data_IF_602535593185
#
_entry.id   IF_602535593185
#
_cell.length_a   1.000
_cell.length_b   1.000
_cell.length_c   1.000
_cell.angle_alpha   90.00
_cell.angle_beta   90.00
_cell.angle_gamma   90.00
#
_symmetry.space_group_name_H-M   'P 1'
#
loop_
_entity.id
_entity.type
_entity.pdbx_description
1 polymer ?
#
# COMPACT_ATOMS: atom_id res chain seq x y z
N UNK A 1 16.31 49.44 5.31
CA UNK A 1 17.87 49.71 6.06
C UNK A 1 17.16 49.94 7.44
N UNK A 2 18.21 49.22 8.38
CA UNK A 2 19.49 48.37 7.85
C UNK A 2 19.84 47.26 8.58
N UNK A 3 20.59 46.58 8.21
CA UNK A 3 21.24 45.43 8.84
C UNK A 3 21.93 45.50 10.10
N UNK A 4 21.84 44.66 11.24
CA UNK A 4 23.36 44.81 12.07
C UNK A 4 23.82 42.93 11.99
N UNK A 5 25.32 42.81 11.52
CA UNK A 5 25.69 41.81 11.93
C UNK A 5 26.23 41.78 13.02
N UNK A 6 27.11 40.20 13.40
CA UNK A 6 27.75 39.79 14.13
C UNK A 6 27.54 39.67 15.45
N UNK A 7 28.11 38.17 16.10
CA UNK A 7 29.26 37.91 16.47
C UNK A 7 29.89 36.65 17.08
N UNK A 8 31.28 35.93 16.21
CA UNK A 8 31.62 34.91 16.88
C UNK A 8 32.28 35.12 18.10
N UNK A 9 32.20 34.02 18.77
CA UNK A 9 33.04 33.39 19.49
C UNK A 9 33.55 31.85 19.86
N UNK A 10 34.96 31.74 19.44
CA UNK A 10 35.61 31.33 19.51
C UNK A 10 36.05 30.70 21.29
N UNK A 11 35.54 29.64 21.88
CA UNK A 11 36.61 29.59 22.82
C UNK A 11 36.78 27.62 22.61
N UNK A 12 38.25 27.96 22.61
CA UNK A 12 39.02 26.51 22.69
C UNK A 12 39.18 25.96 24.62
N UNK A 13 39.02 24.88 24.91
CA UNK A 13 39.52 24.05 26.21
C UNK A 13 40.31 23.06 25.61
N UNK A 14 41.44 22.35 26.15
CA UNK A 14 42.41 21.89 26.45
C UNK A 14 41.73 20.87 27.35
N UNK A 15 42.21 19.62 27.02
CA UNK A 15 42.52 18.51 27.16
C UNK A 15 42.24 17.96 28.71
N UNK A 16 41.89 16.34 29.10
CA UNK A 16 42.57 15.65 29.91
C UNK A 16 42.32 14.25 29.53
N UNK A 17 43.61 13.78 28.70
CA UNK A 17 43.24 11.69 29.06
C UNK A 17 43.32 11.41 30.16
N UNK A 18 42.39 10.50 30.46
CA UNK A 18 41.83 9.30 31.61
C UNK A 18 42.67 7.99 30.86
N UNK A 19 43.14 7.69 30.78
CA UNK A 19 43.67 5.81 30.82
C UNK A 19 43.17 5.32 31.70
N UNK A 20 42.09 4.29 31.09
CA UNK A 20 41.63 3.30 32.14
C UNK A 20 41.67 1.99 31.18
N UNK A 21 41.78 1.29 32.09
CA UNK A 21 42.43 0.10 31.45
C UNK A 21 41.53 -0.79 31.90
N UNK A 22 40.79 -1.22 30.77
CA UNK A 22 39.87 -2.31 30.95
C UNK A 22 40.04 -4.01 30.57
N UNK A 23 39.92 -4.17 32.11
CA UNK A 23 40.01 -5.87 31.63
C UNK A 23 39.27 -6.66 30.79
N UNK A 24 39.50 -6.91 29.66
CA UNK A 24 38.09 -7.20 28.71
C UNK A 24 37.89 -8.82 29.51
N UNK A 25 36.43 -9.07 30.08
CA UNK A 25 35.76 -9.98 30.25
C UNK A 25 35.22 -10.94 29.04
N UNK A 26 35.80 -11.70 28.28
CA UNK A 26 35.60 -12.40 27.22
C UNK A 26 33.73 -13.41 27.51
N UNK A 27 33.08 -12.66 27.48
CA UNK A 27 31.61 -12.93 27.06
C UNK A 27 31.82 -14.30 25.97
N UNK A 28 30.35 -15.17 26.00
CA UNK A 28 30.54 -16.40 25.24
C UNK A 28 30.15 -15.40 23.77
N UNK A 29 30.89 -16.13 22.93
CA UNK A 29 30.75 -15.70 21.59
C UNK A 29 28.66 -16.10 20.62
N UNK A 30 28.35 -14.94 20.49
CA UNK A 30 27.39 -15.65 20.40
C UNK A 30 27.03 -15.93 18.74
N UNK A 31 26.74 -17.46 18.47
CA UNK A 31 26.80 -17.84 17.41
C UNK A 31 25.80 -16.64 16.24
N UNK A 32 26.51 -15.94 15.25
CA UNK A 32 25.72 -15.71 14.13
C UNK A 32 24.28 -16.57 13.80
N UNK A 33 23.24 -16.13 14.12
CA UNK A 33 22.81 -16.80 12.92
C UNK A 33 22.61 -16.91 11.89
N UNK A 34 22.01 -18.08 10.99
CA UNK A 34 22.75 -18.10 9.43
C UNK A 34 21.63 -17.10 8.70
N UNK A 35 22.36 -16.48 8.56
CA UNK A 35 21.84 -15.61 7.43
C UNK A 35 20.26 -16.20 6.26
N UNK A 36 19.22 -15.60 6.12
CA UNK A 36 18.08 -16.27 6.06
C UNK A 36 18.65 -16.64 4.51
N UNK A 37 18.20 -18.09 3.83
CA UNK A 37 18.88 -17.88 2.30
C UNK A 37 18.21 -17.10 1.34
N UNK A 38 19.39 -16.91 0.86
CA UNK A 38 18.98 -15.67 -0.65
C UNK A 38 17.74 -16.46 -1.23
N UNK A 39 16.39 -15.95 -1.23
CA UNK A 39 15.46 -16.41 -1.95
C UNK A 39 15.95 -16.15 -3.35
N UNK A 40 15.35 -17.00 -4.08
CA UNK A 40 15.69 -17.24 -5.77
C UNK A 40 14.64 -15.67 -5.82
N UNK A 41 15.41 -15.11 -7.03
CA UNK A 41 14.74 -13.80 -7.49
C UNK A 41 12.85 -13.99 -7.94
N UNK A 42 12.11 -13.61 -7.32
CA UNK A 42 10.75 -13.53 -7.74
C UNK A 42 10.77 -12.50 -9.21
N UNK A 43 10.44 -13.64 -9.86
CA UNK A 43 10.19 -13.28 -11.22
C UNK A 43 8.88 -13.09 -11.28
N UNK A 44 8.16 -12.16 -11.98
CA UNK A 44 6.52 -11.77 -12.03
C UNK A 44 6.32 -11.75 -13.84
N UNK A 45 6.47 -12.22 -14.19
CA UNK A 45 6.13 -12.63 -15.76
C UNK A 45 4.83 -12.38 -16.29
N UNK A 46 4.44 -10.99 -17.36
CA UNK A 46 3.60 -10.52 -17.87
C UNK A 46 3.49 -11.96 -19.04
N UNK A 47 2.02 -12.09 -18.89
CA UNK A 47 1.23 -13.36 -19.84
C UNK A 47 0.05 -13.13 -20.44
N UNK A 48 -0.68 -11.56 -20.32
CA UNK A 48 -1.06 -10.70 -21.60
C UNK A 48 -1.66 -9.68 -20.91
N UNK A 49 -2.68 -9.19 -21.16
CA UNK A 49 -3.77 -7.39 -20.88
C UNK A 49 -5.17 -7.71 -21.38
N UNK A 50 -5.62 -7.13 -20.67
CA UNK A 50 -7.00 -6.62 -21.07
C UNK A 50 -7.37 -4.97 -21.34
N UNK A 51 -8.04 -5.08 -22.10
CA UNK A 51 -8.40 -3.16 -21.73
C UNK A 51 -8.87 -3.06 -20.45
N UNK A 52 -8.94 -2.11 -19.70
CA UNK A 52 -9.60 -1.44 -18.46
C UNK A 52 -10.59 -0.80 -18.64
N UNK A 53 -11.45 -0.47 -18.12
CA UNK A 53 -12.83 0.33 -18.49
C UNK A 53 -12.85 1.34 -17.38
N UNK A 54 -12.78 2.78 -18.29
CA UNK A 54 -12.30 3.75 -17.37
C UNK A 54 -13.22 4.02 -16.55
N UNK A 55 -14.59 3.85 -16.43
CA UNK A 55 -15.74 4.24 -15.76
C UNK A 55 -15.89 3.05 -14.80
N UNK A 56 -15.43 1.37 -14.42
CA UNK A 56 -15.08 0.39 -13.55
C UNK A 56 -14.09 0.29 -13.30
N UNK A 57 -12.70 0.67 -13.61
CA UNK A 57 -11.65 -0.19 -13.78
C UNK A 57 -10.20 0.87 -13.90
N UNK A 58 -10.95 2.05 -13.43
CA UNK A 58 -9.84 3.23 -13.63
C UNK A 58 -8.71 4.00 -12.44
N UNK A 59 -9.48 3.16 -11.32
CA UNK A 59 -8.73 3.32 -9.94
C UNK A 59 -8.77 1.72 -9.39
N UNK A 60 -9.22 0.45 -9.49
CA UNK A 60 -8.74 -0.25 -8.85
C UNK A 60 -9.69 -1.67 -8.97
N UNK A 61 -9.09 -2.74 -8.42
CA UNK A 61 -9.67 -4.00 -8.52
C UNK A 61 -9.53 -5.09 -7.24
N UNK A 62 -10.54 -5.64 -7.29
CA UNK A 62 -10.47 -6.92 -6.59
C UNK A 62 -11.04 -8.30 -6.50
N UNK A 63 -10.53 -9.12 -6.64
CA UNK A 63 -11.19 -10.72 -6.54
C UNK A 63 -12.01 -11.25 -5.36
N UNK A 64 -13.06 -10.81 -5.11
CA UNK A 64 -14.07 -11.22 -4.05
C UNK A 64 -14.22 -12.59 -4.31
N UNK A 65 -13.90 -13.19 -3.08
CA UNK A 65 -14.28 -15.05 -2.79
C UNK A 65 -16.08 -14.90 -3.09
N UNK A 66 -16.47 -16.18 -3.72
CA UNK A 66 -17.78 -16.33 -3.38
C UNK A 66 -17.72 -18.21 -3.56
N UNK A 67 -19.02 -18.64 -2.85
CA UNK A 67 -19.29 -20.20 -2.19
C UNK A 67 -18.69 -20.93 -3.12
N UNK A 68 -17.81 -22.02 -2.94
CA UNK A 68 -17.15 -23.27 -3.11
C UNK A 68 -17.99 -23.80 -4.42
N UNK A 69 -17.31 -23.56 -6.10
CA UNK A 69 -17.85 -23.78 -6.64
C UNK A 69 -18.44 -23.09 -8.11
N UNK A 70 -18.41 -21.49 -7.64
CA UNK A 70 -18.59 -20.22 -8.06
C UNK A 70 -17.19 -20.01 -8.84
N UNK A 71 -17.28 -19.48 -9.84
CA UNK A 71 -15.97 -18.61 -10.10
C UNK A 71 -15.92 -17.40 -8.98
N UNK A 72 -14.34 -16.98 -9.10
CA UNK A 72 -14.21 -15.33 -8.54
C UNK A 72 -15.46 -14.56 -8.90
N UNK A 73 -15.49 -13.37 -8.26
CA UNK A 73 -16.01 -12.42 -9.00
C UNK A 73 -14.71 -11.28 -9.27
N UNK A 74 -14.17 -11.04 -10.15
CA UNK A 74 -13.52 -9.70 -10.56
C UNK A 74 -14.26 -9.01 -10.05
N UNK A 75 -14.39 -7.63 -9.50
CA UNK A 75 -14.76 -6.39 -9.62
C UNK A 75 -13.61 -5.06 -9.84
N UNK A 76 -14.05 -4.28 -10.48
CA UNK A 76 -12.86 -2.70 -10.16
C UNK A 76 -13.60 -1.45 -9.59
N UNK A 77 -13.09 -0.43 -9.57
CA UNK A 77 -13.83 1.06 -9.33
C UNK A 77 -12.80 1.91 -10.58
N UNK A 78 -13.98 2.95 -10.85
CA UNK A 78 -13.45 4.26 -11.37
C UNK A 78 -14.15 5.10 -11.10
N UNK A 79 -15.37 4.85 -10.32
CA UNK A 79 -16.08 6.21 -10.28
C UNK A 79 -16.71 5.98 -8.65
N UNK A 80 -16.98 7.11 -8.32
CA UNK A 80 -17.78 7.38 -7.38
C UNK A 80 -18.87 7.54 -7.26
N UNK A 81 -20.04 6.81 -6.66
CA UNK A 81 -21.53 6.63 -6.20
C UNK A 81 -21.76 7.83 -6.34
N UNK A 82 -23.08 8.72 -6.42
CA UNK A 82 -23.59 10.21 -7.13
C UNK A 82 -23.73 10.41 -5.00
N UNK A 83 -24.56 9.24 -4.25
CA UNK A 83 -24.93 9.43 -3.06
C UNK A 83 -23.28 9.68 -2.35
N UNK A 84 -22.57 9.52 -2.60
CA UNK A 84 -20.72 9.77 -2.31
C UNK A 84 -20.51 11.16 -2.32
N UNK A 85 -20.53 11.29 -3.59
CA UNK A 85 -19.88 12.68 -4.11
C UNK A 85 -20.79 13.83 -3.78
N UNK A 86 -21.98 13.89 -3.51
CA UNK A 86 -22.93 14.59 -3.02
C UNK A 86 -23.08 15.16 -1.58
N UNK A 87 -21.93 14.02 -0.80
CA UNK A 87 -21.47 13.98 0.65
C UNK A 87 -20.10 14.71 1.25
N UNK A 88 -19.41 15.17 -0.39
CA UNK A 88 -18.23 15.50 -0.62
C UNK A 88 -17.22 14.16 -0.51
N UNK A 89 -16.87 12.92 -0.40
CA UNK A 89 -16.08 12.21 -0.85
C UNK A 89 -16.07 12.36 -2.33
N UNK A 90 -14.95 13.01 -3.09
CA UNK A 90 -14.47 13.16 -4.07
C UNK A 90 -12.92 12.32 -4.79
N UNK A 91 -12.56 11.20 -4.06
CA UNK A 91 -11.59 10.44 -4.27
C UNK A 91 -12.08 8.84 -3.93
N UNK A 92 -11.92 7.80 -4.60
CA UNK A 92 -11.88 6.61 -4.66
C UNK A 92 -10.47 5.77 -5.25
N UNK A 93 -10.05 4.90 -4.17
CA UNK A 93 -9.03 4.48 -4.66
C UNK A 93 -8.65 2.55 -4.48
N UNK A 94 -7.83 1.78 -4.59
CA UNK A 94 -7.76 0.42 -5.01
C UNK A 94 -8.59 -0.18 -3.76
N UNK A 95 -9.98 -0.90 -3.91
CA UNK A 95 -9.98 -1.70 -3.09
C UNK A 95 -9.58 -3.19 -2.99
N UNK A 96 -10.45 -3.63 -1.83
CA UNK A 96 -9.86 -5.52 -1.66
C UNK A 96 -11.12 -6.51 -0.98
N UNK A 97 -11.18 -7.34 -0.87
CA UNK A 97 -11.71 -7.91 -0.46
C UNK A 97 -11.08 -9.65 0.68
N UNK A 98 -12.16 -9.45 1.50
CA UNK A 98 -11.79 -10.79 2.09
C UNK A 98 -12.43 -12.28 2.08
N UNK A 99 -11.89 -13.14 2.40
CA UNK A 99 -12.05 -14.33 2.23
C UNK A 99 -13.47 -14.99 2.49
N UNK A 100 -14.05 -14.24 3.03
CA UNK A 100 -15.61 -14.42 3.98
C UNK A 100 -16.61 -13.78 2.65
N UNK A 101 -15.88 -12.84 1.54
CA UNK A 101 -16.51 -12.03 0.86
C UNK A 101 -17.31 -11.05 0.94
N UNK A 102 -16.32 -9.97 1.85
CA UNK A 102 -16.50 -8.96 2.55
C UNK A 102 -15.93 -8.05 1.57
N UNK A 103 -16.22 -6.99 1.22
CA UNK A 103 -15.34 -6.30 0.05
C UNK A 103 -15.63 -4.62 0.52
N UNK A 104 -14.19 -4.16 0.30
CA UNK A 104 -13.87 -2.58 1.13
C UNK A 104 -13.54 -1.83 -0.35
N UNK A 105 -14.24 -0.85 -0.15
CA UNK A 105 -13.55 0.27 -0.94
C UNK A 105 -12.88 1.32 -0.03
N UNK A 106 -12.19 1.85 -0.25
CA UNK A 106 -11.38 3.41 0.48
C UNK A 106 -11.83 4.54 -0.46
N UNK A 107 -11.96 5.41 0.30
CA UNK A 107 -12.42 6.68 -0.07
C UNK A 107 -11.90 8.35 0.88
N UNK A 108 -11.67 9.16 0.61
CA UNK A 108 -11.21 10.41 1.15
C UNK A 108 -12.21 11.87 0.28
N UNK A 109 -11.66 12.78 0.80
CA UNK A 109 -11.75 14.05 0.58
C UNK A 109 -10.69 14.35 0.40
N UNK A 110 -10.79 15.13 -0.61
CA UNK A 110 -9.11 15.97 -0.80
C UNK A 110 -8.68 17.26 -0.16
N UNK A 111 -9.50 17.70 0.36
CA UNK A 111 -9.17 18.86 1.42
C UNK A 111 -9.68 18.25 2.75
N UNK A 112 -10.14 16.95 3.20
CA UNK A 112 -10.54 16.24 4.65
C UNK A 112 -9.49 16.12 5.16
N UNK A 113 -9.52 15.51 6.59
CA UNK A 113 -9.03 15.29 7.66
C UNK A 113 -9.58 13.63 7.92
N UNK A 114 -10.16 12.97 6.84
CA UNK A 114 -10.77 12.27 7.16
C UNK A 114 -10.91 10.78 5.91
N UNK A 115 -10.27 9.57 6.16
CA UNK A 115 -10.92 8.62 5.52
C UNK A 115 -11.91 7.89 5.54
N UNK A 116 -12.61 6.82 4.71
CA UNK A 116 -13.39 6.21 4.80
C UNK A 116 -13.24 5.11 4.13
N UNK A 117 -13.86 3.87 4.57
CA UNK A 117 -13.90 2.44 4.09
C UNK A 117 -15.07 2.32 4.51
N UNK A 118 -15.77 1.96 3.08
CA UNK A 118 -16.91 1.49 2.64
C UNK A 118 -16.85 -0.07 2.40
N UNK A 119 -18.09 -0.52 3.11
CA UNK A 119 -17.62 -2.05 3.44
C UNK A 119 -18.93 -2.29 3.01
N UNK A 120 -19.30 -3.63 1.61
CA UNK A 120 -20.26 -4.34 0.87
C UNK A 120 -20.03 -5.65 1.95
N UNK A 121 -21.17 -6.11 3.28
CA UNK A 121 -20.93 -7.79 3.47
C UNK A 121 -21.20 -8.73 2.48
N UNK A 122 -21.18 -9.94 2.43
CA UNK A 122 -21.76 -10.96 1.40
C UNK A 122 -23.19 -11.07 1.33
N UNK A 123 -24.16 -10.50 2.48
CA UNK A 123 -25.79 -10.24 1.96
C UNK A 123 -25.80 -9.02 1.20
N UNK A 124 -25.02 -8.25 0.63
CA UNK A 124 -25.44 -7.06 0.03
C UNK A 124 -25.37 -5.59 0.94
N UNK A 125 -25.70 -5.78 2.33
CA UNK A 125 -25.67 -4.25 2.63
C UNK A 125 -24.11 -3.47 2.76
N UNK A 126 -24.23 -2.88 3.25
CA UNK A 126 -23.29 -1.62 2.61
C UNK A 126 -23.64 -0.66 3.89
N UNK A 127 -21.80 -0.58 4.88
CA UNK A 127 -21.58 0.39 5.89
C UNK A 127 -20.84 0.96 5.72
N UNK A 128 -20.24 2.24 6.50
CA UNK A 128 -19.30 3.32 6.75
C UNK A 128 -18.86 2.92 7.51
N UNK A 129 -17.40 3.19 7.52
CA UNK A 129 -16.16 3.21 8.57
C UNK A 129 -15.08 4.46 8.35
N UNK A 130 -15.29 4.97 9.30
CA UNK A 130 -14.77 6.73 9.21
C UNK A 130 -13.09 6.40 10.36
N UNK A 131 -12.24 7.26 9.33
CA UNK A 131 -11.05 7.23 10.54
C UNK A 131 -10.80 8.53 10.18
N UNK A 132 -10.22 9.25 11.42
CA UNK A 132 -9.69 10.73 11.53
C UNK A 132 -8.71 10.57 11.79
N UNK A 133 -7.68 11.56 10.62
CA UNK A 133 -6.21 11.42 10.95
C UNK A 133 -5.68 11.93 11.98
N UNK A 134 -4.70 10.93 12.50
CA UNK A 134 -3.95 11.00 13.34
C UNK A 134 -3.07 11.81 13.44
N UNK A 135 -2.08 12.96 14.45
CA UNK A 135 -1.59 14.18 13.89
C UNK A 135 -0.20 13.57 13.43
N UNK A 136 0.19 14.30 12.22
CA UNK A 136 1.30 13.78 11.66
C UNK A 136 1.16 12.95 10.53
N UNK A 137 -0.32 12.05 10.45
CA UNK A 137 -0.74 11.75 9.09
C UNK A 137 -1.01 12.15 7.97
N UNK A 138 -0.14 11.95 6.91
CA UNK A 138 -0.79 12.08 5.51
C UNK A 138 -2.01 11.78 4.93
N UNK A 139 -2.85 12.93 4.80
CA UNK A 139 -3.95 12.18 4.04
C UNK A 139 -3.68 11.26 2.50
N UNK A 140 -4.16 10.12 2.87
CA UNK A 140 -4.04 9.25 1.46
C UNK A 140 -5.55 8.02 1.85
N UNK A 141 -5.66 7.74 0.71
CA UNK A 141 -7.03 6.70 1.58
C UNK A 141 -6.81 5.97 -0.86
N UNK A 142 -5.72 6.07 -1.10
CA UNK A 142 -5.30 5.42 -2.28
C UNK A 142 -5.90 3.83 -2.80
N UNK A 143 -6.16 2.95 -1.67
CA UNK A 143 -5.85 1.37 -1.81
C UNK A 143 -6.07 1.51 -0.02
N UNK A 144 -6.72 -0.12 -0.19
CA UNK A 144 -6.65 -0.90 0.69
C UNK A 144 -6.74 -2.58 0.44
N UNK A 145 -5.92 -3.30 1.50
CA UNK A 145 -5.45 -4.45 1.85
C UNK A 145 -5.37 -5.30 2.58
N UNK A 146 -6.60 -6.34 2.33
CA UNK A 146 -6.97 -7.39 3.50
C UNK A 146 -6.02 -8.43 3.67
N UNK A 147 -5.93 -8.42 5.01
CA UNK A 147 -5.01 -9.65 5.13
C UNK A 147 -5.53 -11.38 4.83
N UNK A 148 -5.28 -12.14 4.82
CA UNK A 148 -5.33 -13.40 4.33
C UNK A 148 -6.37 -13.99 5.63
N UNK A 149 -6.16 -13.83 7.01
CA UNK A 149 -7.14 -13.75 8.07
C UNK A 149 -8.53 -13.16 7.72
N UNK A 150 -8.91 -12.55 7.33
CA UNK A 150 -9.61 -11.46 7.09
C UNK A 150 -9.59 -10.51 8.07
N UNK A 151 -8.58 -10.00 9.67
CA UNK A 151 -8.93 -9.77 10.59
C UNK A 151 -8.45 -8.20 10.14
N UNK A 152 -7.71 -8.19 9.54
CA UNK A 152 -6.30 -6.59 9.47
C UNK A 152 -6.51 -6.21 8.08
N UNK A 153 -5.99 -4.76 8.30
CA UNK A 153 -6.44 -4.11 6.67
C UNK A 153 -5.48 -3.06 6.67
N UNK A 154 -4.57 -2.82 5.80
CA UNK A 154 -3.57 -1.94 5.48
C UNK A 154 -4.10 -0.88 4.95
N UNK A 155 -3.25 0.12 4.88
CA UNK A 155 -3.53 1.49 3.80
C UNK A 155 -2.52 2.48 4.00
N UNK A 156 -2.31 3.31 3.39
CA UNK A 156 -0.67 4.31 3.47
C UNK A 156 -1.61 5.62 3.36
N UNK A 157 -0.20 6.67 3.37
CA UNK A 157 -0.14 7.44 3.15
C UNK A 157 0.70 7.98 1.67
N UNK A 158 -0.17 9.56 1.23
CA UNK A 158 0.38 9.81 -0.16
C UNK A 158 1.92 10.36 -0.37
N UNK A 159 2.44 10.39 -1.41
CA UNK A 159 3.89 10.68 -1.51
C UNK A 159 4.50 9.44 -0.50
N UNK A 160 6.23 10.55 -0.05
CA UNK A 160 7.24 9.34 -0.51
C UNK A 160 7.41 9.19 1.07
N UNK A 161 6.88 7.76 1.73
CA UNK A 161 6.59 7.18 2.73
C UNK A 161 7.61 6.42 3.24
N UNK A 162 7.66 5.81 4.44
CA UNK A 162 8.36 4.71 5.06
C UNK A 162 7.49 4.17 5.70
N UNK A 163 6.23 4.11 5.74
CA UNK A 163 4.97 2.93 6.92
C UNK A 163 4.21 2.87 5.91
N UNK A 164 3.24 1.60 6.82
CA UNK A 164 1.73 1.54 6.20
C UNK A 164 0.94 1.61 7.34
N UNK A 165 -0.18 1.56 7.33
CA UNK A 165 -0.80 1.80 8.55
C UNK A 165 -1.59 0.49 8.84
N UNK A 166 -1.91 0.12 9.87
CA UNK A 166 -2.82 -0.96 9.90
C UNK A 166 -3.50 -0.42 10.87
N UNK A 167 -4.83 -0.93 10.02
CA UNK A 167 -6.25 -0.68 10.45
C UNK A 167 -6.93 -2.44 11.12
N UNK A 168 -7.99 -2.83 12.16
CA UNK A 168 -8.46 -3.75 12.12
C UNK A 168 -9.64 -3.89 10.92
N UNK A 169 -10.11 -4.83 10.02
CA UNK A 169 -11.28 -5.00 9.05
C UNK A 169 -12.11 -4.55 9.48
N UNK A 170 -12.56 -3.46 8.66
CA UNK A 170 -14.18 -3.13 9.05
C UNK A 170 -15.24 -3.64 8.60
N UNK A 171 -15.47 -3.96 9.61
CA UNK A 171 -17.05 -4.98 9.52
C UNK A 171 -16.77 -6.55 9.58
N UNK A 172 -15.58 -6.62 9.95
CA UNK A 172 -15.22 -8.02 9.96
C UNK A 172 -15.09 -8.78 11.39
N UNK A 173 -13.55 -7.69 11.44
CA UNK A 173 -12.96 -7.33 13.28
C UNK A 173 -14.03 -6.85 13.77
N UNK A 174 -14.38 -7.51 15.52
CA UNK A 174 -15.14 -7.46 16.30
C UNK A 174 -14.82 -6.05 16.41
N UNK A 175 -13.79 -5.78 16.81
CA UNK A 175 -13.05 -4.46 17.54
C UNK A 175 -13.78 -2.98 16.69
N UNK A 176 -14.37 -2.99 15.41
CA UNK A 176 -14.90 -2.41 14.79
C UNK A 176 -16.38 -1.83 14.61
N UNK A 177 -16.92 -0.82 14.24
CA UNK A 177 -18.23 -0.07 14.21
C UNK A 177 -18.44 1.05 13.70
N UNK A 178 -19.43 1.16 12.81
CA UNK A 178 -19.69 2.26 12.16
C UNK A 178 -19.78 3.24 13.13
N UNK A 179 -20.03 3.69 14.17
CA UNK A 179 -20.63 4.84 15.03
C UNK A 179 -19.24 4.81 15.55
N UNK A 180 -18.22 4.27 15.25
CA UNK A 180 -17.06 4.91 16.30
C UNK A 180 -16.15 4.74 15.45
N UNK A 181 -15.25 6.40 15.33
CA UNK A 181 -13.60 6.50 15.33
C UNK A 181 -13.41 4.99 14.61
N UNK A 182 -12.52 4.31 13.40
CA UNK A 182 -11.69 3.33 12.95
C UNK A 182 -10.19 3.72 13.68
N UNK A 183 -10.26 3.41 14.50
CA UNK A 183 -8.82 3.37 15.24
C UNK A 183 -7.61 2.85 14.37
N UNK A 184 -6.76 3.98 13.97
CA UNK A 184 -5.31 2.55 13.69
C UNK A 184 -4.67 1.65 15.03
N UNK A 185 -4.34 0.38 14.26
CA UNK A 185 -4.17 -0.56 15.69
C UNK A 185 -2.55 0.09 15.42
N UNK A 186 -1.77 -0.39 14.51
CA UNK A 186 -0.36 -0.63 14.70
C UNK A 186 0.13 -0.15 12.92
N UNK A 187 1.62 0.02 13.15
CA UNK A 187 2.59 0.67 12.13
C UNK A 187 2.89 -0.33 11.57
N UNK A 188 3.07 -0.44 9.97
CA UNK A 188 4.79 -1.49 9.43
C UNK A 188 5.64 -0.42 9.07
N UNK A 189 7.06 -0.38 9.45
CA UNK A 189 8.01 0.13 9.48
C UNK A 189 8.78 -0.06 8.24
N UNK A 190 8.65 0.21 7.34
CA UNK A 190 9.44 0.10 6.06
C UNK A 190 11.04 0.20 6.10
N UNK A 191 11.97 -0.55 5.56
CA UNK A 191 13.41 -0.68 5.63
C UNK A 191 14.14 0.79 4.37
N UNK A 192 13.04 0.87 3.31
CA UNK A 192 13.22 1.30 2.30
C UNK A 192 11.68 2.35 1.88
N UNK A 193 12.11 3.45 1.72
CA UNK A 193 11.08 4.53 1.22
C UNK A 193 10.11 3.87 0.07
N UNK A 194 9.14 4.21 -0.12
CA UNK A 194 7.88 3.91 -1.11
C UNK A 194 8.17 5.20 -1.50
N UNK A 195 6.94 5.70 -2.67
CA UNK A 195 6.60 6.89 -2.85
C UNK A 195 5.01 6.32 -3.99
N UNK A 196 4.25 7.38 -3.49
CA UNK A 196 2.61 6.83 -4.58
C UNK A 196 2.21 5.76 -4.95
N UNK A 197 1.71 5.25 -3.49
CA UNK A 197 1.43 3.46 -3.76
C UNK A 197 -0.27 3.66 -4.05
N UNK A 198 -0.62 3.25 -4.85
CA UNK A 198 -1.81 2.88 -5.19
C UNK A 198 -2.76 2.30 -5.35
N UNK A 199 -2.09 0.80 -4.96
CA UNK A 199 -2.75 -0.31 -4.52
C UNK A 199 -1.90 -1.35 -3.84
N UNK A 200 -1.85 -2.22 -2.80
CA UNK A 200 -1.73 -3.18 -2.24
C UNK A 200 -2.33 -4.32 -2.47
N UNK A 201 -1.55 -5.88 -2.34
CA UNK A 201 -2.45 -7.18 -2.28
C UNK A 201 -1.66 -8.17 -1.28
N UNK A 202 -2.46 -8.86 -0.73
CA UNK A 202 -1.20 -9.93 -0.12
C UNK A 202 -1.27 -10.90 -0.69
N UNK A 203 -0.06 -11.72 -0.93
CA UNK A 203 -0.12 -12.75 -1.83
C UNK A 203 0.35 -14.07 -0.91
N UNK A 204 0.74 -13.60 0.16
CA UNK A 204 0.41 -14.55 1.53
C UNK A 204 0.36 -13.63 2.41
N UNK A 205 0.16 -13.97 4.45
CA UNK A 205 0.34 -13.79 5.64
C UNK A 205 1.69 -12.75 5.58
N UNK A 206 2.63 -12.41 5.11
CA UNK A 206 3.19 -11.85 4.99
C UNK A 206 4.38 -11.80 3.75
N UNK A 207 3.60 -11.56 3.21
CA UNK A 207 4.07 -10.81 1.78
C UNK A 207 2.91 -9.78 1.10
N UNK A 208 3.44 -8.83 0.90
CA UNK A 208 2.47 -7.57 -0.13
C UNK A 208 2.99 -7.62 -2.05
N UNK A 209 2.31 -7.23 -2.69
CA UNK A 209 2.96 -6.87 -3.48
C UNK A 209 2.46 -5.24 -4.00
N UNK A 210 3.07 -4.16 -4.41
CA UNK A 210 2.28 -3.24 -4.49
C UNK A 210 2.58 -2.08 -5.89
N UNK A 211 1.66 -1.90 -6.27
CA UNK A 211 1.65 -0.76 -7.61
C UNK A 211 2.20 0.53 -7.08
N UNK A 212 3.14 1.12 -7.71
CA UNK A 212 3.39 2.82 -7.44
C UNK A 212 3.31 3.50 -8.31
N UNK A 213 2.90 4.54 -8.34
CA UNK A 213 2.90 5.73 -9.46
C UNK A 213 4.18 6.61 -9.17
N UNK A 214 5.22 6.21 -8.58
CA UNK A 214 6.46 6.86 -8.68
C UNK A 214 6.63 7.19 -10.10
N UNK A 215 6.75 8.69 -10.37
CA UNK A 215 6.94 9.26 -12.21
C UNK A 215 8.51 9.13 -12.27
N UNK A 216 9.01 9.32 -10.84
CA UNK A 216 10.79 9.78 -10.91
C UNK A 216 11.50 8.97 -10.71
N UNK A 217 11.58 7.46 -10.40
CA UNK A 217 12.00 6.55 -10.12
C UNK A 217 13.65 6.46 -9.00
N UNK A 218 13.24 7.55 -8.61
CA UNK A 218 14.36 8.09 -7.74
C UNK A 218 15.20 7.34 -6.83
N UNK A 219 14.16 6.43 -5.90
CA UNK A 219 13.81 5.46 -5.24
C UNK A 219 14.37 3.90 -5.59
N UNK A 220 14.09 3.84 -6.70
CA UNK A 220 14.38 1.97 -7.17
C UNK A 220 15.58 2.36 -8.63
N UNK A 221 15.28 3.40 -8.96
CA UNK A 221 15.95 3.61 -10.44
C UNK A 221 15.10 3.33 -11.94
N UNK A 222 13.79 2.67 -11.37
CA UNK A 222 12.62 2.71 -12.12
C UNK A 222 11.56 3.25 -11.94
N UNK A 223 10.80 3.61 -12.95
CA UNK A 223 9.72 4.62 -12.73
C UNK A 223 8.30 3.76 -12.74
N UNK A 224 7.67 3.90 -12.32
CA UNK A 224 6.07 3.26 -11.80
C UNK A 224 6.58 1.85 -11.59
N UNK A 225 7.23 1.02 -10.54
CA UNK A 225 7.42 -0.28 -9.75
C UNK A 225 6.52 -1.12 -9.64
N UNK A 226 6.62 -2.37 -9.90
CA UNK A 226 5.97 -2.94 -9.02
C UNK A 226 6.82 -3.43 -8.29
N UNK A 227 6.33 -3.14 -7.16
CA UNK A 227 6.99 -3.51 -5.38
C UNK A 227 6.66 -4.49 -4.45
N UNK A 228 7.90 -5.73 -4.26
CA UNK A 228 7.50 -6.56 -3.03
C UNK A 228 7.57 -5.61 -1.62
N UNK A 229 6.78 -6.59 -0.51
CA UNK A 229 7.09 -5.97 0.85
C UNK A 229 7.05 -6.95 1.86
N UNK A 230 8.07 -7.28 1.94
CA UNK A 230 7.94 -8.86 2.78
C UNK A 230 8.05 -8.18 4.73
N UNK A 231 7.20 -8.58 5.07
CA UNK A 231 6.87 -8.18 6.45
C UNK A 231 7.23 -9.33 7.51
N UNK A 232 8.00 -8.85 8.48
CA UNK A 232 8.51 -9.44 9.43
C UNK A 232 7.79 -10.39 10.79
N UNK A 233 6.47 -10.28 10.86
CA UNK A 233 5.52 -10.90 10.48
C UNK A 233 4.11 -10.83 9.98
N UNK A 234 2.86 -11.65 10.15
CA UNK A 234 1.59 -11.35 9.68
C UNK A 234 1.37 -9.72 10.70
N UNK A 235 0.58 -8.82 9.72
CA UNK A 235 -0.19 -7.86 10.89
C UNK A 235 -1.16 -8.51 11.71
N UNK A 236 -1.12 -8.02 12.74
CA UNK A 236 -2.26 -8.42 13.80
C UNK A 236 -2.26 -7.69 15.19
N UNK A 237 -3.16 -7.18 15.94
CA UNK A 237 -3.08 -6.77 17.17
C UNK A 237 -2.74 -5.41 17.20
N UNK A 238 -2.14 -4.89 17.88
CA UNK A 238 -1.01 -3.11 18.41
C UNK A 238 0.48 -3.29 18.17
N UNK A 239 0.74 -4.40 17.87
CA UNK A 239 2.28 -4.56 17.87
C UNK A 239 2.54 -4.39 16.29
N UNK A 240 3.90 -3.13 16.14
CA UNK A 240 4.09 -2.99 14.82
C UNK A 240 5.21 -3.93 14.49
N UNK A 241 5.19 -3.92 13.09
CA UNK A 241 5.94 -4.77 11.94
C UNK A 241 6.94 -4.16 11.19
N UNK A 242 7.87 -5.12 11.03
CA UNK A 242 8.46 -4.43 10.06
C UNK A 242 8.19 -4.95 8.67
N UNK A 243 8.99 -3.87 7.21
CA UNK A 243 8.51 -4.96 6.00
C UNK A 243 9.74 -4.06 5.16
N UNK A 244 10.23 -5.11 4.54
CA UNK A 244 11.31 -5.34 3.55
C UNK A 244 11.16 -4.96 2.18
N UNK A 245 11.35 -3.87 1.65
CA UNK A 245 10.76 -3.32 0.58
C UNK A 245 11.96 -3.89 -0.72
N UNK A 246 11.42 -4.64 -1.83
CA UNK A 246 12.08 -5.01 -3.37
C UNK A 246 11.21 -3.91 -4.43
N UNK A 247 11.84 -3.49 -5.46
CA UNK A 247 11.60 -3.02 -6.45
C UNK A 247 11.80 -4.48 -7.55
N UNK A 248 10.64 -5.22 -7.79
CA UNK A 248 10.69 -6.13 -9.25
C UNK A 248 11.06 -5.94 -10.03
N UNK A 249 9.90 -4.53 -10.19
CA UNK A 249 10.32 -4.90 -12.13
C UNK A 249 9.14 -3.17 -12.56
N UNK A 250 10.24 -2.53 -13.41
CA UNK A 250 8.92 -1.39 -14.12
C UNK A 250 7.70 -2.21 -14.44
N UNK A 251 6.37 -1.57 -14.41
CA UNK A 251 5.03 -1.68 -15.11
C UNK A 251 5.02 -1.69 -16.40
N UNK A 252 4.42 -2.04 -16.95
CA UNK A 252 4.23 -2.00 -18.76
C UNK A 252 3.63 -0.43 -18.94
N UNK A 253 4.37 -0.12 -19.50
CA UNK A 253 3.97 2.02 -19.88
C UNK A 253 4.24 1.93 -21.79
N UNK A 254 3.15 1.40 -22.07
CA UNK A 254 2.50 1.53 -23.43
C UNK A 254 1.24 1.71 -23.95
N UNK A 255 1.13 2.74 -24.96
CA UNK A 255 -0.01 3.17 -25.27
C UNK A 255 0.69 3.92 -26.67
N UNK A 256 -0.43 4.85 -27.78
CA UNK A 256 -0.55 5.19 -28.94
C UNK A 256 0.00 6.27 -28.62
N UNK A 257 -0.53 6.66 -27.24
CA UNK A 257 -0.37 8.48 -26.56
C UNK A 257 0.81 8.68 -25.76
N UNK A 258 1.64 9.87 -26.16
CA UNK A 258 2.55 9.88 -25.37
C UNK A 258 2.36 10.85 -24.00
N UNK A 259 3.13 11.03 -23.15
CA UNK A 259 2.61 11.50 -21.76
C UNK A 259 2.91 10.47 -20.47
N UNK A 260 2.30 11.34 -19.44
CA UNK A 260 2.60 10.54 -18.21
C UNK A 260 1.49 8.98 -18.32
N UNK A 261 1.95 7.89 -17.72
CA UNK A 261 1.07 7.08 -17.29
C UNK A 261 0.41 7.43 -16.55
N UNK A 262 -0.71 6.20 -15.73
CA UNK A 262 -0.41 6.38 -14.05
C UNK A 262 -0.40 4.82 -13.56
N UNK A 263 0.36 4.28 -12.89
CA UNK A 263 0.03 2.59 -12.07
C UNK A 263 -1.24 3.27 -11.06
N UNK A 264 -2.24 2.08 -11.26
CA UNK A 264 -3.04 2.39 -10.55
C UNK A 264 -3.46 0.83 -9.74
N UNK A 265 -4.72 0.41 -9.42
CA UNK A 265 -4.73 -0.33 -8.42
C UNK A 265 -4.14 -1.98 -9.14
N UNK A 266 -4.04 -2.92 -8.08
CA UNK A 266 -3.35 -4.14 -8.34
C UNK A 266 -4.52 -5.39 -7.04
N UNK A 267 -4.00 -6.36 -7.92
CA UNK A 267 -4.87 -7.73 -6.92
C UNK A 267 -4.31 -9.04 -7.57
N UNK A 268 -4.20 -9.43 -6.25
CA UNK A 268 -3.34 -11.18 -6.49
C UNK A 268 -4.30 -12.25 -6.60
N UNK A 269 -5.03 -12.71 -7.34
CA UNK A 269 -6.31 -14.29 -7.39
C UNK A 269 -5.20 -14.88 -6.56
N UNK A 270 -5.69 -15.15 -5.59
CA UNK A 270 -4.34 -16.29 -4.54
C UNK A 270 -5.18 -17.93 -5.26
N UNK A 271 -6.21 -17.70 -5.88
CA UNK A 271 -6.56 -19.24 -6.35
C UNK A 271 -6.21 -19.50 -7.64
N UNK A 272 -5.76 -18.78 -8.52
CA UNK A 272 -5.04 -18.77 -9.60
C UNK A 272 -3.63 -18.31 -9.61
N UNK A 273 -3.25 -17.88 -8.68
CA UNK A 273 -1.79 -17.05 -8.80
C UNK A 273 -1.66 -15.86 -9.73
N UNK A 274 -2.52 -15.47 -10.28
CA UNK A 274 -2.78 -14.33 -11.12
C UNK A 274 -2.42 -13.04 -10.56
N UNK A 275 -1.43 -11.95 -10.62
CA UNK A 275 -1.57 -10.69 -10.42
C UNK A 275 -1.67 -9.97 -11.24
N UNK A 276 -2.96 -9.00 -11.30
CA UNK A 276 -3.50 -7.91 -12.50
C UNK A 276 -3.36 -6.47 -11.62
N UNK A 277 -2.37 -5.86 -12.71
CA UNK A 277 -2.46 -4.44 -12.20
C UNK A 277 -2.86 -3.25 -13.04
N UNK A 278 -3.45 -2.28 -12.73
CA UNK A 278 -3.98 -1.38 -13.83
C UNK A 278 -3.10 -0.28 -13.75
N UNK A 279 -2.28 -0.40 -15.56
CA UNK A 279 -2.05 1.01 -15.92
C UNK A 279 -2.57 1.81 -16.80
N UNK A 280 -3.14 2.93 -16.15
CA UNK A 280 -3.77 3.91 -17.31
C UNK A 280 -2.68 5.15 -17.94
N UNK A 281 -3.52 5.24 -19.22
CA UNK A 281 -2.33 5.28 -20.65
C UNK A 281 -2.85 6.90 -20.69
N UNK A 282 -1.83 8.15 -21.39
CA UNK A 282 -1.79 9.54 -20.91
C UNK A 282 -2.95 10.30 -21.97
N UNK A 283 -3.38 11.04 -21.25
CA UNK A 283 -4.20 12.07 -22.39
C UNK A 283 -5.21 11.76 -22.72
N UNK A 284 -6.19 11.77 -23.86
CA UNK A 284 -7.54 11.11 -24.35
C UNK A 284 -7.71 8.85 -24.59
N UNK A 285 -6.02 8.71 -24.60
CA UNK A 285 -5.69 7.37 -24.63
C UNK A 285 -6.38 6.83 -23.17
N UNK A 286 -6.63 7.46 -21.85
CA UNK A 286 -7.60 6.84 -21.05
C UNK A 286 -8.40 6.26 -21.68
N UNK A 287 -9.32 6.44 -22.75
CA UNK A 287 -10.53 5.94 -22.75
C UNK A 287 -10.48 4.86 -23.88
N UNK A 288 -8.98 4.49 -24.14
CA UNK A 288 -9.33 3.34 -25.41
C UNK A 288 -7.81 2.27 -25.27
N UNK A 289 -7.28 2.92 -24.34
CA UNK A 289 -5.83 2.26 -23.85
C UNK A 289 -5.03 1.69 -22.92
N UNK A 290 -5.80 2.36 -22.02
CA UNK A 290 -5.92 1.77 -20.12
C UNK A 290 -5.84 0.35 -20.27
N UNK A 291 -4.94 -0.27 -19.54
CA UNK A 291 -4.68 -1.71 -19.65
C UNK A 291 -4.73 -2.46 -17.92
N UNK A 292 -5.77 -3.39 -17.97
CA UNK A 292 -5.35 -4.63 -16.72
C UNK A 292 -4.13 -4.98 -17.34
N UNK A 293 -2.93 -5.16 -16.96
CA UNK A 293 -1.94 -6.12 -17.00
C UNK A 293 -1.80 -7.65 -16.24
N UNK A 294 -1.23 -8.71 -16.88
CA UNK A 294 -1.97 -9.79 -15.83
C UNK A 294 -0.31 -10.64 -15.91
N UNK A 295 0.39 -11.10 -14.79
CA UNK A 295 1.27 -11.42 -14.32
C UNK A 295 1.31 -12.90 -13.81
N UNK A 296 1.95 -13.59 -13.70
CA UNK A 296 2.14 -15.01 -13.10
C UNK A 296 3.34 -15.26 -12.74
N UNK A 297 3.45 -15.74 -11.23
CA UNK A 297 5.23 -16.40 -10.82
C UNK A 297 5.89 -17.05 -11.69
N UNK A 298 6.85 -16.76 -12.36
CA UNK A 298 8.04 -17.88 -12.53
C UNK A 298 8.68 -18.82 -11.80
#
# INVERSE_FOLDING_TARGET
MPLRARQRCHTALMGLAVLALSVGLAGPARGDAPAPAARTADTWTEVGSDRADPLTESQGLASVEVPAGSPNRYTGIGTIPFGLSTRGWNHVGDPDASYDGHYVEPYQRDDGNTKMFRVQAPDGSWAEYVHTLSPGEALNNSWSAVSPDGQWMLAAEWGTMNRLLVFPNPGVNPATSPSVNLPQAATVHLDHAVRDVQGCDFQDATTLLCSSDDPEGTLFGITKPLLRIDLSAAPGGTADVTGHVTALRQLPLRSACSGGFEAEGIDYDRRTGTLRVIVVSPGFCVLTDSKTYRFTRG
#
